data_IF_990408148768
#
_entry.id   IF_990408148768
#
_cell.length_a   1.000
_cell.length_b   1.000
_cell.length_c   1.000
_cell.angle_alpha   90.00
_cell.angle_beta   90.00
_cell.angle_gamma   90.00
#
_symmetry.space_group_name_H-M   'P 1'
#
loop_
_entity.id
_entity.type
_entity.pdbx_description
1 polymer ?
#
# COMPACT_ATOMS: atom_id res chain seq x y z
N UNK A 1 -19.42 2.93 70.74
CA UNK A 1 -18.07 1.81 70.14
C UNK A 1 -18.34 2.38 68.67
N UNK A 2 -17.30 2.46 67.71
CA UNK A 2 -17.39 2.60 65.83
C UNK A 2 -17.65 1.57 65.78
N UNK A 3 -18.95 1.25 64.75
CA UNK A 3 -19.43 -0.23 63.99
C UNK A 3 -17.82 -0.26 63.62
N UNK A 4 -17.68 -2.14 63.39
CA UNK A 4 -16.75 -2.90 62.94
C UNK A 4 -16.85 -2.62 61.21
N UNK A 5 -15.30 -2.39 60.82
CA UNK A 5 -15.07 -2.02 59.27
C UNK A 5 -15.92 -2.87 58.48
N UNK A 6 -16.25 -2.82 57.04
CA UNK A 6 -17.20 -3.64 56.47
C UNK A 6 -16.35 -4.67 55.81
N UNK A 7 -16.47 -5.93 55.36
CA UNK A 7 -15.68 -6.99 54.87
C UNK A 7 -15.29 -6.30 53.34
N UNK A 8 -13.93 -6.28 52.92
CA UNK A 8 -13.96 -6.44 51.44
C UNK A 8 -14.86 -6.83 50.61
N UNK A 9 -15.05 -5.81 49.05
CA UNK A 9 -15.71 -6.78 48.40
C UNK A 9 -15.21 -7.50 47.89
N UNK A 10 -16.49 -9.03 47.41
CA UNK A 10 -15.72 -10.11 46.74
C UNK A 10 -14.78 -9.58 45.54
N UNK A 11 -14.24 -10.60 45.32
CA UNK A 11 -13.11 -10.55 43.54
C UNK A 11 -13.51 -10.67 42.53
N UNK A 12 -13.72 -9.96 41.64
CA UNK A 12 -14.46 -9.83 40.04
C UNK A 12 -14.59 -11.44 39.73
N UNK A 13 -16.26 -11.52 39.11
CA UNK A 13 -15.97 -12.69 38.56
C UNK A 13 -14.84 -13.08 36.87
N UNK A 14 -14.59 -14.38 36.87
CA UNK A 14 -13.94 -14.59 36.10
C UNK A 14 -13.76 -14.06 34.68
N UNK A 15 -13.32 -13.61 33.84
CA UNK A 15 -13.72 -13.36 32.57
C UNK A 15 -14.24 -14.41 31.65
N UNK A 16 -15.00 -14.80 30.84
CA UNK A 16 -15.85 -15.72 30.01
C UNK A 16 -14.90 -16.70 29.24
N UNK A 17 -14.80 -17.73 28.82
CA UNK A 17 -13.94 -18.36 28.27
C UNK A 17 -14.30 -17.91 26.61
N UNK A 18 -12.88 -17.66 25.79
CA UNK A 18 -12.86 -17.40 24.80
C UNK A 18 -14.07 -17.98 24.01
N UNK A 19 -14.40 -17.29 22.40
CA UNK A 19 -15.44 -17.98 22.13
C UNK A 19 -14.43 -19.32 20.70
N UNK A 20 -15.24 -20.45 20.85
CA UNK A 20 -14.98 -21.37 19.68
C UNK A 20 -13.96 -20.87 18.45
N UNK A 21 -12.77 -21.64 18.04
CA UNK A 21 -12.21 -21.53 16.94
C UNK A 21 -13.07 -21.59 16.03
N UNK A 22 -13.09 -20.43 14.83
CA UNK A 22 -13.89 -21.05 13.76
C UNK A 22 -13.33 -22.39 12.94
N UNK A 23 -14.17 -23.28 12.33
CA UNK A 23 -14.14 -24.27 11.49
C UNK A 23 -13.18 -24.31 10.72
N UNK A 24 -11.64 -25.00 10.50
CA UNK A 24 -10.99 -24.74 9.89
C UNK A 24 -11.31 -24.22 8.24
N UNK A 25 -11.02 -23.57 7.53
CA UNK A 25 -11.16 -23.10 6.07
C UNK A 25 -10.53 -24.40 5.58
N UNK A 26 -11.14 -24.85 4.81
CA UNK A 26 -10.56 -26.24 4.08
C UNK A 26 -9.48 -25.75 3.34
N UNK A 27 -8.38 -26.06 3.16
CA UNK A 27 -6.98 -26.20 2.72
C UNK A 27 -7.47 -26.31 0.63
N UNK A 28 -7.54 -25.19 0.04
CA UNK A 28 -7.66 -24.87 -0.93
C UNK A 28 -6.30 -26.11 -1.31
N UNK A 29 -6.58 -27.15 -1.68
CA UNK A 29 -5.70 -27.90 -2.08
C UNK A 29 -5.64 -27.83 -3.12
N UNK A 30 -4.43 -26.72 -3.60
CA UNK A 30 -3.73 -26.52 -4.39
C UNK A 30 -3.12 -27.35 -5.52
N UNK A 31 -4.16 -28.43 -6.44
CA UNK A 31 -3.93 -29.42 -7.09
C UNK A 31 -2.74 -28.82 -8.27
N UNK A 32 -1.37 -29.58 -7.75
CA UNK A 32 -0.24 -29.23 -8.52
C UNK A 32 -0.71 -30.32 -10.08
N UNK A 33 -1.40 -29.80 -10.60
CA UNK A 33 -1.28 -30.20 -12.17
C UNK A 33 0.21 -30.01 -12.71
N UNK A 34 1.35 -31.19 -13.22
CA UNK A 34 2.32 -31.19 -13.85
C UNK A 34 1.56 -30.55 -15.06
N UNK A 35 2.12 -29.43 -15.22
CA UNK A 35 2.15 -28.43 -16.47
C UNK A 35 3.87 -28.88 -17.17
N UNK A 36 3.70 -29.49 -18.01
CA UNK A 36 5.24 -29.80 -18.91
C UNK A 36 5.66 -28.27 -19.14
N UNK A 37 6.88 -27.49 -18.77
CA UNK A 37 7.34 -26.33 -19.03
C UNK A 37 7.45 -26.53 -20.39
N UNK A 38 6.54 -25.90 -21.56
CA UNK A 38 7.16 -25.86 -22.63
C UNK A 38 8.00 -24.21 -22.60
N UNK A 39 9.47 -24.32 -22.32
CA UNK A 39 10.34 -23.59 -23.41
C UNK A 39 10.03 -22.67 -24.11
N UNK A 40 8.88 -21.66 -23.64
CA UNK A 40 9.29 -20.09 -24.24
C UNK A 40 10.58 -19.11 -23.81
N UNK A 41 11.42 -18.69 -24.14
CA UNK A 41 12.32 -17.86 -24.33
C UNK A 41 12.05 -16.43 -23.26
N UNK A 42 11.94 -16.69 -22.14
CA UNK A 42 11.86 -15.50 -21.04
C UNK A 42 12.98 -14.56 -21.74
N UNK A 43 12.84 -12.89 -22.12
CA UNK A 43 13.50 -12.08 -22.73
C UNK A 43 14.17 -11.55 -21.46
N UNK A 44 15.99 -11.71 -21.94
CA UNK A 44 17.53 -11.67 -20.36
C UNK A 44 17.30 -10.59 -19.47
N UNK A 45 16.33 -9.43 -20.04
CA UNK A 45 16.11 -8.45 -18.95
C UNK A 45 15.42 -8.72 -17.83
N UNK A 46 14.38 -9.59 -18.12
CA UNK A 46 13.52 -9.90 -16.72
C UNK A 46 14.45 -10.72 -15.49
N UNK A 47 15.07 -11.59 -16.34
CA UNK A 47 16.51 -12.48 -15.17
C UNK A 47 17.15 -11.44 -14.67
N UNK A 48 17.79 -10.44 -15.10
CA UNK A 48 19.16 -9.90 -14.66
C UNK A 48 18.25 -8.64 -13.21
N UNK A 49 17.45 -8.81 -12.91
CA UNK A 49 16.83 -7.39 -12.30
C UNK A 49 16.65 -8.12 -10.58
N UNK A 50 16.05 -9.87 -10.61
CA UNK A 50 15.48 -10.25 -9.66
C UNK A 50 16.64 -10.85 -8.25
N UNK A 51 17.42 -11.10 -9.08
CA UNK A 51 18.33 -11.40 -8.13
C UNK A 51 19.60 -10.31 -7.15
N UNK A 52 19.11 -9.15 -8.02
CA UNK A 52 19.54 -7.55 -7.09
C UNK A 52 18.98 -7.19 -6.30
N UNK A 53 17.67 -7.12 -6.51
CA UNK A 53 16.24 -5.79 -6.32
C UNK A 53 16.05 -6.46 -4.87
N UNK A 54 16.52 -5.54 -4.10
CA UNK A 54 16.20 -6.10 -2.48
C UNK A 54 14.48 -5.57 -2.01
N UNK A 55 14.27 -6.15 -2.12
CA UNK A 55 12.54 -6.23 -2.02
C UNK A 55 11.88 -5.29 -0.46
N UNK A 56 11.09 -4.99 -1.07
CA UNK A 56 10.37 -4.21 0.78
C UNK A 56 9.27 -5.09 1.02
N UNK A 57 8.41 -4.73 1.92
CA UNK A 57 7.30 -5.24 2.76
C UNK A 57 6.27 -4.66 2.16
N UNK A 58 5.07 -4.97 1.50
CA UNK A 58 4.24 -4.56 0.62
C UNK A 58 3.09 -3.70 1.60
N UNK A 59 3.02 -3.81 2.66
CA UNK A 59 2.18 -3.58 4.19
C UNK A 59 2.65 -2.83 4.54
N UNK A 60 4.37 -2.92 4.61
CA UNK A 60 4.97 -1.32 5.34
C UNK A 60 4.85 -0.09 4.49
N UNK A 61 5.33 -0.26 3.04
CA UNK A 61 4.71 0.10 2.36
C UNK A 61 3.74 0.89 1.86
N UNK A 62 2.30 0.09 2.21
CA UNK A 62 0.99 0.53 1.69
C UNK A 62 0.85 1.52 2.82
N UNK A 63 1.53 1.25 4.38
CA UNK A 63 0.94 2.21 5.36
C UNK A 63 1.32 4.16 4.91
N UNK A 64 2.50 3.36 4.26
CA UNK A 64 3.35 4.58 4.05
C UNK A 64 2.79 5.39 3.08
N UNK A 65 2.67 5.02 1.95
CA UNK A 65 1.76 5.96 0.80
C UNK A 65 0.48 5.90 1.24
N UNK A 66 -0.51 5.33 2.01
CA UNK A 66 -1.31 6.23 2.81
C UNK A 66 -1.09 7.33 3.51
N UNK A 67 -0.56 7.50 4.61
CA UNK A 67 -0.25 8.34 5.46
C UNK A 67 0.29 9.28 4.19
N UNK A 68 0.89 9.00 2.87
CA UNK A 68 1.65 10.58 2.21
C UNK A 68 0.35 10.60 1.32
N UNK A 69 -0.48 9.87 0.95
CA UNK A 69 -1.55 10.67 -0.10
C UNK A 69 -2.15 11.27 0.98
N UNK A 70 -2.73 11.04 2.09
CA UNK A 70 -3.89 11.80 2.94
C UNK A 70 -2.58 13.00 3.64
N UNK A 71 -2.06 13.14 3.98
CA UNK A 71 -0.80 14.31 3.85
C UNK A 71 -1.15 14.60 2.79
N UNK A 72 -0.60 14.58 1.61
CA UNK A 72 -0.56 15.74 0.27
C UNK A 72 -2.35 16.24 0.23
N UNK A 73 -3.26 15.61 0.60
CA UNK A 73 -4.83 15.85 0.42
C UNK A 73 -5.10 16.81 1.60
N UNK A 74 -4.52 16.49 2.91
CA UNK A 74 -5.18 17.54 3.77
C UNK A 74 -4.13 19.02 3.93
N UNK A 75 -2.52 18.65 3.02
CA UNK A 75 -2.14 20.29 2.86
C UNK A 75 -2.39 21.21 1.94
N UNK A 76 -3.40 20.17 1.02
CA UNK A 76 -4.09 20.82 -0.11
C UNK A 76 -2.63 20.73 -0.98
N UNK A 77 -1.39 19.68 -1.07
CA UNK A 77 -0.76 19.82 -2.17
C UNK A 77 -1.38 18.95 -3.52
N UNK A 78 -2.36 17.80 -2.96
CA UNK A 78 -2.78 17.32 -3.94
C UNK A 78 -4.36 18.00 -4.88
N UNK A 79 -4.47 19.49 -4.34
CA UNK A 79 -5.46 19.99 -5.06
C UNK A 79 -4.84 20.56 -6.17
N UNK A 80 -3.76 20.39 -6.98
CA UNK A 80 -3.57 20.45 -8.37
C UNK A 80 -3.65 19.18 -9.16
N UNK A 81 -3.01 17.81 -9.00
CA UNK A 81 -4.07 16.77 -9.12
C UNK A 81 -5.77 16.65 -9.71
N UNK A 82 -5.97 16.95 -8.62
CA UNK A 82 -7.46 16.35 -8.46
C UNK A 82 -8.17 17.59 -9.17
N UNK A 83 -7.93 18.54 -9.52
CA UNK A 83 -8.55 20.07 -10.50
C UNK A 83 -7.93 19.53 -11.68
N UNK A 84 -7.01 18.72 -11.99
CA UNK A 84 -6.57 18.60 -13.48
C UNK A 84 -7.45 17.50 -14.02
N UNK A 85 -7.63 16.23 -12.95
CA UNK A 85 -8.26 14.77 -13.28
C UNK A 85 -9.71 14.80 -13.38
N UNK A 86 -10.14 15.57 -12.35
CA UNK A 86 -11.72 16.15 -11.83
C UNK A 86 -12.13 17.15 -11.70
N UNK A 87 -12.12 18.40 -12.93
CA UNK A 87 -12.61 19.32 -12.13
C UNK A 87 -13.73 19.85 -11.69
N UNK A 88 -14.73 18.95 -11.96
CA UNK A 88 -15.74 18.99 -11.05
C UNK A 88 -16.01 18.64 -9.90
N UNK A 89 -16.04 17.43 -9.61
CA UNK A 89 -15.97 16.63 -8.52
C UNK A 89 -14.96 15.44 -8.29
N UNK A 90 -13.91 15.75 -7.55
CA UNK A 90 -13.06 14.94 -6.68
C UNK A 90 -13.78 13.95 -6.09
N UNK A 91 -13.65 12.84 -5.86
CA UNK A 91 -14.42 12.13 -4.78
C UNK A 91 -13.10 10.43 -4.09
N UNK A 92 -14.03 10.04 -3.74
CA UNK A 92 -13.43 8.97 -3.04
C UNK A 92 -12.00 7.97 -4.17
N UNK A 93 -12.95 7.34 -5.28
CA UNK A 93 -12.30 6.79 -6.55
C UNK A 93 -10.54 7.45 -6.93
N UNK A 94 -10.97 9.11 -6.90
CA UNK A 94 -9.77 9.89 -7.68
C UNK A 94 -9.03 9.53 -6.23
N UNK A 95 -8.61 9.58 -5.24
CA UNK A 95 -8.02 9.15 -4.41
C UNK A 95 -7.29 8.15 -3.91
N UNK A 96 -8.16 7.06 -4.79
CA UNK A 96 -7.68 5.82 -4.55
C UNK A 96 -6.81 5.26 -5.46
N UNK A 97 -6.79 5.97 -7.05
CA UNK A 97 -5.96 5.84 -8.16
C UNK A 97 -4.87 6.92 -7.57
N UNK A 98 -4.87 7.86 -6.88
CA UNK A 98 -4.02 8.62 -6.36
C UNK A 98 -2.51 7.62 -5.66
N UNK A 99 -3.57 7.20 -4.77
CA UNK A 99 -2.59 5.53 -4.06
C UNK A 99 -2.15 4.56 -5.19
N UNK A 100 -2.99 3.98 -5.98
CA UNK A 100 -2.82 3.42 -7.05
C UNK A 100 -1.29 4.06 -7.71
N UNK A 101 -1.34 5.10 -8.46
CA UNK A 101 -0.44 6.18 -9.15
C UNK A 101 1.09 5.79 -7.93
N UNK A 102 0.96 5.76 -6.50
CA UNK A 102 2.02 6.73 -5.75
C UNK A 102 2.32 5.20 -5.10
N UNK A 103 1.74 3.78 -5.19
CA UNK A 103 2.54 2.67 -5.18
C UNK A 103 3.24 2.35 -5.99
N UNK A 104 3.01 2.44 -7.36
CA UNK A 104 3.78 1.86 -8.35
C UNK A 104 4.62 3.23 -9.10
N UNK A 105 4.50 4.10 -8.76
CA UNK A 105 5.65 5.10 -8.93
C UNK A 105 6.86 4.99 -7.52
N UNK A 106 6.65 4.35 -6.69
CA UNK A 106 7.49 4.53 -5.56
C UNK A 106 8.10 3.08 -5.66
N UNK A 107 7.76 2.32 -6.27
CA UNK A 107 8.39 0.37 -6.78
C UNK A 107 9.16 1.12 -7.34
N UNK A 108 8.85 1.45 -8.54
CA UNK A 108 10.07 2.15 -9.90
C UNK A 108 10.99 3.05 -9.20
N UNK A 109 10.82 4.01 -8.26
CA UNK A 109 11.51 5.11 -7.72
C UNK A 109 12.36 4.44 -6.36
N UNK A 110 12.29 2.79 -5.90
CA UNK A 110 12.86 1.99 -5.25
C UNK A 110 14.03 1.34 -5.76
N UNK A 111 13.38 0.91 -7.29
CA UNK A 111 14.35 0.23 -8.18
C UNK A 111 15.26 0.92 -8.74
N UNK A 112 14.90 2.54 -8.98
CA UNK A 112 15.99 3.45 -9.89
C UNK A 112 16.95 3.64 -8.39
N UNK A 113 16.88 4.05 -7.26
CA UNK A 113 17.38 4.48 -6.13
C UNK A 113 18.47 3.21 -5.32
N UNK A 114 18.39 2.09 -6.17
CA UNK A 114 19.06 0.83 -5.71
C UNK A 114 19.79 0.92 -4.22
N UNK A 115 19.10 0.88 -3.50
CA UNK A 115 19.37 0.97 -1.67
C UNK A 115 19.87 -0.35 -1.58
N UNK A 116 21.10 -0.04 -1.16
CA UNK A 116 22.02 -1.22 -0.17
C UNK A 116 21.24 -2.33 0.58
N UNK A 117 19.91 -2.18 1.54
CA UNK A 117 19.48 -2.64 2.13
C UNK A 117 18.23 -2.07 2.68
N UNK A 118 17.05 -2.96 3.55
CA UNK A 118 16.21 -2.22 4.11
C UNK A 118 16.14 -1.23 4.83
N UNK A 119 17.24 -0.80 5.95
CA UNK A 119 17.35 0.09 6.44
C UNK A 119 17.48 1.55 5.56
N UNK A 120 17.74 1.60 4.40
CA UNK A 120 17.58 3.05 3.96
C UNK A 120 15.94 3.46 3.55
N UNK A 121 14.83 2.27 3.77
CA UNK A 121 13.49 2.21 3.49
C UNK A 121 13.29 3.69 3.90
N UNK A 122 13.75 4.72 4.75
CA UNK A 122 13.43 5.60 5.61
C UNK A 122 14.12 7.00 4.77
N UNK A 123 14.97 7.16 4.12
CA UNK A 123 16.16 7.63 3.54
C UNK A 123 15.41 7.92 1.76
N UNK A 124 14.94 6.31 1.31
CA UNK A 124 14.00 6.57 0.27
C UNK A 124 12.72 6.97 0.16
N UNK A 125 11.63 6.74 1.30
CA UNK A 125 10.57 7.06 1.65
C UNK A 125 10.96 8.61 1.27
N UNK A 126 11.85 9.31 2.47
CA UNK A 126 11.54 10.87 2.50
C UNK A 126 11.99 11.49 1.42
N UNK A 127 13.08 10.82 0.77
CA UNK A 127 13.38 11.23 -0.75
C UNK A 127 12.42 11.39 -1.92
N UNK A 128 11.43 10.07 -1.57
CA UNK A 128 10.10 10.41 -2.67
C UNK A 128 8.96 10.90 -2.40
N UNK A 129 8.59 11.19 -1.16
CA UNK A 129 8.07 12.44 -0.78
C UNK A 129 8.45 13.83 -1.38
N UNK A 130 10.02 14.28 -1.12
CA UNK A 130 10.02 15.35 -1.83
C UNK A 130 10.04 15.53 -3.00
N UNK A 131 10.09 14.31 -4.17
CA UNK A 131 9.86 14.53 -5.26
C UNK A 131 8.38 14.69 -6.07
N UNK A 132 7.47 13.63 -5.20
CA UNK A 132 6.60 13.97 -5.39
C UNK A 132 5.77 15.61 -4.76
N UNK A 133 5.75 15.85 -3.85
CA UNK A 133 6.03 17.20 -3.55
C UNK A 133 6.18 18.35 -4.31
N UNK A 134 7.39 18.06 -5.35
CA UNK A 134 7.71 19.05 -6.07
C UNK A 134 7.03 18.90 -7.60
N UNK A 135 6.83 18.18 -7.64
CA UNK A 135 5.68 17.24 -9.33
C UNK A 135 4.50 18.33 -8.95
N UNK A 136 4.39 18.16 -7.93
CA UNK A 136 2.68 18.66 -7.52
C UNK A 136 2.54 20.62 -7.52
N UNK A 137 3.55 21.03 -7.81
CA UNK A 137 4.36 22.13 -7.73
C UNK A 137 3.76 22.78 -9.22
N UNK A 138 3.57 21.53 -10.03
CA UNK A 138 3.70 22.28 -11.49
C UNK A 138 2.17 22.19 -11.38
N UNK A 139 1.56 23.76 -12.12
CA UNK A 139 -0.21 23.60 -12.21
C UNK A 139 -0.44 22.06 -13.12
N UNK A 140 0.15 22.26 -14.46
CA UNK A 140 -0.28 21.51 -15.16
C UNK A 140 -0.29 19.36 -14.73
N UNK A 141 0.42 19.49 -13.55
CA UNK A 141 0.89 18.28 -13.21
C UNK A 141 -0.43 17.32 -12.70
N UNK A 142 -0.41 16.05 -13.41
CA UNK A 142 -1.70 14.96 -13.05
C UNK A 142 -0.95 13.71 -13.05
N UNK A 143 -1.52 12.90 -11.63
CA UNK A 143 -0.53 12.09 -10.88
C UNK A 143 -1.18 10.58 -11.70
N UNK A 144 -1.21 10.22 -12.95
CA UNK A 144 -1.81 9.30 -14.15
C UNK A 144 -0.87 8.03 -13.50
N UNK A 145 -1.20 7.07 -13.35
CA UNK A 145 -0.74 5.88 -13.94
C UNK A 145 -0.30 5.58 -15.43
N UNK A 146 0.85 5.64 -16.13
CA UNK A 146 0.73 4.97 -17.50
C UNK A 146 0.11 3.85 -17.42
N UNK A 147 -1.45 3.87 -17.79
CA UNK A 147 -2.25 2.63 -18.59
C UNK A 147 -1.55 2.56 -19.83
N UNK A 148 -1.10 1.84 -20.58
CA UNK A 148 -1.00 1.35 -21.84
C UNK A 148 -2.45 1.48 -22.35
N UNK A 149 -2.96 1.99 -23.85
CA UNK A 149 -4.43 2.48 -23.53
C UNK A 149 -5.59 1.09 -23.94
N UNK A 150 -4.69 -0.46 -24.38
CA UNK A 150 -5.28 -1.81 -23.80
C UNK A 150 -6.08 -1.86 -22.52
N UNK A 151 -5.69 -1.16 -21.52
CA UNK A 151 -6.08 -1.82 -20.31
C UNK A 151 -7.12 -0.64 -19.84
N UNK A 152 -7.67 0.36 -20.39
CA UNK A 152 -8.79 1.07 -20.54
C UNK A 152 -10.40 0.63 -20.79
N UNK A 153 -10.21 -0.65 -21.17
CA UNK A 153 -11.55 -1.61 -21.15
C UNK A 153 -12.14 -2.20 -19.84
N UNK A 154 -11.30 -1.98 -18.89
CA UNK A 154 -11.32 -2.89 -17.40
C UNK A 154 -11.96 -2.06 -16.80
N UNK A 155 -11.83 -0.76 -16.99
CA UNK A 155 -12.34 0.16 -15.52
C UNK A 155 -13.80 0.76 -15.19
N UNK A 156 -14.45 0.37 -16.44
CA UNK A 156 -15.58 0.81 -16.73
C UNK A 156 -16.53 -0.40 -15.91
N UNK A 157 -16.54 0.36 -13.97
CA UNK A 157 -17.60 0.10 -13.12
C UNK A 157 -18.45 0.74 -12.77
#
# INVERSE_FOLDING_TARGET
MPPPPLPPPPPPPPPPPPPPLPPPVGHIHCRSTNQKQSEINKPEWEQKNLDKAIGYSFAIVGINITDLAHSLLVSGALKTHLYNVAPEMPSLPHLQQTFCYLMQEFHRFWVEEDPSDIMEFNRVRSKFHRRILRQLKNPDMALCPHFAASDLHLVNL
#
